data_IF_958609572922
#
_entry.id   IF_958609572922
#
_cell.length_a   1.000
_cell.length_b   1.000
_cell.length_c   1.000
_cell.angle_alpha   90.00
_cell.angle_beta   90.00
_cell.angle_gamma   90.00
#
_symmetry.space_group_name_H-M   'P 1'
#
loop_
_entity.id
_entity.type
_entity.pdbx_description
1 polymer ?
#
# COMPACT_ATOMS: atom_id res chain seq x y z
N UNK A 1 13.18 -12.71 -47.36
CA UNK A 1 12.33 -12.64 -48.60
C UNK A 1 10.61 -12.59 -47.84
N UNK A 2 9.76 -11.09 -48.39
CA UNK A 2 8.70 -10.75 -48.37
C UNK A 2 7.55 -11.94 -49.52
N UNK A 3 6.24 -12.54 -49.39
CA UNK A 3 5.59 -11.40 -49.21
C UNK A 3 3.89 -12.17 -48.55
N UNK A 4 2.88 -12.08 -48.10
CA UNK A 4 1.73 -11.58 -48.30
C UNK A 4 0.63 -10.85 -47.60
N UNK A 5 0.80 -9.86 -48.04
CA UNK A 5 -0.85 -9.03 -47.44
C UNK A 5 -2.06 -9.82 -47.78
N UNK A 6 -3.17 -9.70 -47.40
CA UNK A 6 -4.27 -9.67 -47.25
C UNK A 6 -5.28 -9.36 -47.01
N UNK A 7 -6.31 -8.10 -47.38
CA UNK A 7 -6.93 -6.58 -47.30
C UNK A 7 -8.54 -7.59 -47.52
N UNK A 8 -8.98 -7.66 -46.49
CA UNK A 8 -10.67 -7.74 -46.97
C UNK A 8 -11.90 -6.78 -46.65
N UNK A 9 -12.80 -6.31 -47.77
CA UNK A 9 -13.46 -4.83 -47.03
C UNK A 9 -14.82 -5.44 -46.91
N UNK A 10 -15.20 -4.67 -46.24
CA UNK A 10 -16.57 -3.84 -45.80
C UNK A 10 -17.76 -5.04 -46.31
N UNK A 11 -19.05 -4.16 -45.19
CA UNK A 11 -20.18 -4.31 -45.02
C UNK A 11 -20.70 -3.88 -44.15
N UNK A 12 -21.41 -3.22 -44.69
CA UNK A 12 -22.12 -1.42 -44.24
C UNK A 12 -23.61 -2.02 -44.12
N UNK A 13 -24.72 -2.01 -43.16
CA UNK A 13 -26.57 -2.54 -43.36
C UNK A 13 -26.62 -1.39 -42.07
N UNK A 14 -27.02 -0.01 -42.42
CA UNK A 14 -27.70 0.68 -41.93
C UNK A 14 -29.54 -0.09 -41.68
N UNK A 15 -30.50 0.01 -40.85
CA UNK A 15 -31.80 -0.25 -40.99
C UNK A 15 -32.55 0.08 -39.40
N UNK A 16 -33.20 0.23 -38.66
CA UNK A 16 -34.14 1.77 -39.19
C UNK A 16 -34.87 1.55 -37.52
N UNK A 17 -35.23 3.35 -37.33
CA UNK A 17 -36.31 3.80 -36.48
C UNK A 17 -37.58 3.10 -36.34
N UNK A 18 -38.25 2.85 -34.74
CA UNK A 18 -39.75 3.88 -34.81
C UNK A 18 -39.32 3.92 -32.71
N UNK A 19 -39.81 4.65 -32.55
CA UNK A 19 -40.36 5.48 -31.43
C UNK A 19 -41.46 5.05 -30.80
N UNK A 20 -41.65 4.33 -29.90
CA UNK A 20 -43.36 4.66 -28.71
C UNK A 20 -43.40 5.59 -27.95
N UNK A 21 -43.75 6.49 -27.95
CA UNK A 21 -44.50 7.27 -26.55
C UNK A 21 -45.47 6.67 -26.06
N UNK A 22 -46.22 6.49 -24.82
CA UNK A 22 -47.86 6.38 -24.10
C UNK A 22 -47.14 7.17 -22.92
N UNK A 23 -47.64 7.89 -22.75
CA UNK A 23 -47.79 8.92 -21.72
C UNK A 23 -49.28 8.72 -20.76
N UNK A 24 -49.10 9.34 -19.53
CA UNK A 24 -50.16 9.47 -18.45
C UNK A 24 -50.15 8.90 -17.20
N UNK A 25 -49.69 9.06 -16.28
CA UNK A 25 -50.45 10.45 -15.31
C UNK A 25 -50.95 10.14 -14.26
N UNK A 26 -50.84 11.17 -13.07
CA UNK A 26 -50.66 10.10 -11.40
C UNK A 26 -50.07 11.05 -10.70
N UNK A 27 -50.59 11.91 -10.12
CA UNK A 27 -50.44 13.07 -8.75
C UNK A 27 -50.19 12.06 -7.60
N UNK A 28 -49.36 11.92 -6.44
CA UNK A 28 -49.92 11.69 -5.17
C UNK A 28 -48.73 12.55 -4.56
N UNK A 29 -48.99 13.32 -3.61
CA UNK A 29 -47.92 13.62 -2.75
C UNK A 29 -47.42 13.14 -1.45
N UNK A 30 -46.28 12.52 -1.56
CA UNK A 30 -45.33 12.19 -0.16
C UNK A 30 -43.58 12.68 0.39
N UNK A 31 -44.23 13.17 1.85
CA UNK A 31 -43.28 13.36 1.98
C UNK A 31 -41.68 13.02 1.90
N UNK A 32 -40.53 13.41 0.85
CA UNK A 32 -39.24 13.16 1.11
C UNK A 32 -38.47 12.88 2.56
N UNK A 33 -38.34 11.86 3.07
CA UNK A 33 -37.01 11.68 4.25
C UNK A 33 -35.72 11.66 3.24
N UNK A 34 -35.18 12.34 3.57
CA UNK A 34 -33.94 12.48 3.70
C UNK A 34 -33.07 11.52 4.46
N UNK A 35 -33.03 10.03 3.84
CA UNK A 35 -31.73 9.64 4.44
C UNK A 35 -30.67 9.46 3.99
N UNK A 36 -29.82 9.61 4.06
CA UNK A 36 -28.13 9.84 3.59
C UNK A 36 -27.59 8.74 3.84
N UNK A 37 -28.32 7.85 3.04
CA UNK A 37 -27.23 6.85 2.80
C UNK A 37 -25.79 6.54 2.31
N UNK A 38 -24.85 6.52 2.99
CA UNK A 38 -23.42 6.70 2.08
C UNK A 38 -23.70 5.43 1.25
N UNK A 39 -23.27 5.91 0.15
CA UNK A 39 -23.19 4.90 -1.02
C UNK A 39 -21.97 4.14 -1.40
N UNK A 40 -22.56 2.95 -0.61
CA UNK A 40 -21.51 2.27 -0.77
C UNK A 40 -21.80 1.67 -2.46
N UNK A 41 -20.42 1.50 -3.00
CA UNK A 41 -20.16 1.22 -4.36
C UNK A 41 -20.83 -0.21 -4.77
N UNK A 42 -21.83 -0.70 -5.35
CA UNK A 42 -22.56 -1.60 -5.85
C UNK A 42 -21.77 -2.91 -5.67
N UNK A 43 -21.64 -3.74 -4.91
CA UNK A 43 -20.97 -5.01 -5.25
C UNK A 43 -21.25 -5.79 -6.35
N UNK A 44 -20.83 -6.58 -7.54
CA UNK A 44 -21.21 -6.92 -8.49
C UNK A 44 -21.60 -8.60 -7.81
N UNK A 45 -23.10 -8.97 -7.98
CA UNK A 45 -23.40 -10.28 -7.48
C UNK A 45 -22.68 -11.12 -8.34
N UNK A 46 -22.33 -11.19 -9.12
CA UNK A 46 -21.46 -11.97 -10.28
C UNK A 46 -20.37 -12.27 -9.74
N UNK A 47 -19.78 -11.49 -9.02
CA UNK A 47 -18.31 -12.12 -8.74
C UNK A 47 -18.11 -13.15 -7.21
N UNK A 48 -18.85 -13.10 -6.94
CA UNK A 48 -18.97 -14.58 -5.85
C UNK A 48 -19.78 -15.84 -6.69
N UNK A 49 -19.24 -16.73 -6.34
CA UNK A 49 -17.66 -17.21 -5.29
C UNK A 49 -16.44 -16.47 -6.55
N UNK A 50 -15.41 -16.12 -5.11
CA UNK A 50 -14.38 -16.18 -5.48
C UNK A 50 -13.24 -16.91 -4.96
N UNK A 51 -12.55 -17.92 -5.79
CA UNK A 51 -11.43 -18.71 -5.31
C UNK A 51 -9.90 -17.55 -5.12
N UNK A 52 -8.91 -17.58 -4.15
CA UNK A 52 -7.93 -16.77 -3.91
C UNK A 52 -6.54 -17.57 -3.57
N UNK A 53 -5.62 -17.94 -4.48
CA UNK A 53 -4.96 -18.65 -3.88
C UNK A 53 -3.40 -17.64 -2.90
N UNK A 54 -2.98 -18.17 -2.39
CA UNK A 54 -1.84 -17.40 -1.43
C UNK A 54 -1.37 -19.02 -0.35
N UNK A 55 -0.40 -18.74 0.25
CA UNK A 55 1.16 -19.63 0.24
C UNK A 55 0.45 -20.98 1.37
N UNK A 56 -1.08 -20.96 1.83
CA UNK A 56 -1.39 -21.87 2.48
C UNK A 56 -2.35 -22.64 1.61
N UNK A 57 -2.49 -22.74 0.72
CA UNK A 57 -3.12 -22.92 -0.44
C UNK A 57 -4.58 -22.07 -1.04
N UNK A 58 -5.79 -22.34 -0.88
CA UNK A 58 -6.77 -21.94 -1.58
C UNK A 58 -7.95 -21.29 -0.97
N UNK A 59 -8.20 -20.37 -0.66
CA UNK A 59 -9.90 -19.59 0.36
C UNK A 59 -10.80 -19.72 -1.09
N UNK A 60 -11.80 -20.19 -0.64
CA UNK A 60 -12.99 -19.67 -1.67
C UNK A 60 -14.29 -18.74 -0.41
N UNK A 61 -14.59 -17.52 -1.33
CA UNK A 61 -15.41 -16.61 -0.38
C UNK A 61 -16.76 -16.98 -1.19
N UNK A 62 -17.55 -17.30 -0.47
CA UNK A 62 -19.17 -17.56 -1.17
C UNK A 62 -19.84 -16.30 -1.46
N UNK A 63 -19.64 -15.39 -0.82
CA UNK A 63 -20.69 -14.51 -0.97
C UNK A 63 -19.78 -13.36 -0.14
N UNK A 64 -20.42 -12.17 -0.43
CA UNK A 64 -19.81 -10.18 -0.42
C UNK A 64 -20.20 -10.40 1.18
N UNK A 65 -18.61 -10.23 1.98
CA UNK A 65 -18.20 -9.97 3.34
C UNK A 65 -19.08 -8.84 4.22
N UNK A 66 -19.20 -8.86 4.86
CA UNK A 66 -20.06 -7.45 5.58
C UNK A 66 -19.35 -7.27 6.87
N UNK A 67 -18.26 -7.76 7.10
CA UNK A 67 -17.41 -8.00 8.39
C UNK A 67 -15.86 -8.56 8.32
N UNK A 68 -15.26 -7.58 7.53
CA UNK A 68 -14.34 -7.94 7.75
C UNK A 68 -12.90 -7.25 8.77
N UNK A 69 -12.12 -8.56 9.29
CA UNK A 69 -10.93 -8.38 10.32
C UNK A 69 -9.71 -8.52 9.18
N UNK A 70 -9.10 -7.20 9.53
CA UNK A 70 -7.52 -7.09 8.80
C UNK A 70 -6.35 -7.99 9.93
N UNK A 71 -6.01 -8.76 9.87
CA UNK A 71 -4.61 -9.04 10.82
C UNK A 71 -3.65 -8.84 10.43
N UNK A 72 -3.16 -8.33 9.06
CA UNK A 72 -2.41 -7.32 8.50
C UNK A 72 -2.11 -5.98 8.36
N UNK A 73 -0.93 -5.26 7.99
CA UNK A 73 -0.92 -3.39 8.62
C UNK A 73 -1.04 -2.99 7.87
N UNK A 74 -1.77 -2.95 6.33
CA UNK A 74 -2.05 -1.95 5.33
C UNK A 74 -3.40 -2.36 4.64
N UNK A 75 -4.34 -3.22 4.96
CA UNK A 75 -5.20 -4.03 4.16
C UNK A 75 -6.46 -2.87 4.45
N UNK A 76 -6.32 -2.09 5.91
CA UNK A 76 -7.64 -0.89 5.93
C UNK A 76 -7.59 0.00 5.01
N UNK A 77 -6.61 0.37 4.58
CA UNK A 77 -6.63 1.53 3.29
C UNK A 77 -7.33 1.05 2.23
N UNK A 78 -7.01 -0.24 1.66
CA UNK A 78 -7.88 -0.38 0.38
C UNK A 78 -9.49 -0.70 0.94
N UNK A 79 -9.38 -1.26 1.74
CA UNK A 79 -11.07 -1.22 2.04
C UNK A 79 -11.85 -0.47 2.40
N UNK A 80 -10.93 0.75 2.94
CA UNK A 80 -11.62 2.15 3.17
C UNK A 80 -11.74 3.06 1.62
N UNK A 81 -10.91 2.66 0.67
CA UNK A 81 -10.66 2.93 -0.71
C UNK A 81 -12.16 2.63 -1.76
N UNK A 82 -12.30 1.44 -1.03
CA UNK A 82 -13.18 0.74 -1.48
C UNK A 82 -14.98 0.63 -1.40
N UNK A 83 -15.10 1.36 0.25
CA UNK A 83 -16.49 1.96 0.85
C UNK A 83 -16.58 0.78 1.72
N UNK A 84 -15.81 0.35 2.56
CA UNK A 84 -15.93 -1.06 3.29
C UNK A 84 -15.05 -0.75 4.65
N UNK A 85 -15.65 0.23 5.61
CA UNK A 85 -15.14 0.24 7.04
C UNK A 85 -14.89 -1.69 7.53
N UNK A 86 -13.45 -1.81 7.96
CA UNK A 86 -13.07 -3.35 8.64
C UNK A 86 -13.72 -2.90 10.32
N UNK A 87 -14.40 -4.53 10.79
CA UNK A 87 -14.23 -4.10 12.20
C UNK A 87 -13.38 -4.11 13.11
N UNK A 88 -11.80 -4.78 12.66
CA UNK A 88 -10.80 -4.85 13.54
C UNK A 88 -9.80 -4.74 12.22
N UNK A 89 -9.15 -4.05 13.13
CA UNK A 89 -7.20 -3.86 12.42
C UNK A 89 -6.38 -3.75 13.24
N UNK A 90 -5.13 -4.06 12.42
CA UNK A 90 -3.96 -4.47 13.82
C UNK A 90 -3.29 -3.46 13.70
N UNK A 91 -3.09 -3.44 15.17
CA UNK A 91 -2.33 -2.09 15.49
C UNK A 91 -0.66 -2.11 15.47
N UNK A 92 0.02 -1.27 14.41
CA UNK A 92 1.67 -1.69 14.74
C UNK A 92 2.16 -0.09 15.38
N UNK A 93 1.59 0.81 14.70
CA UNK A 93 2.27 2.01 14.71
C UNK A 93 1.76 3.12 14.60
N UNK A 94 2.44 4.53 15.33
CA UNK A 94 1.46 5.25 15.58
C UNK A 94 0.58 6.27 16.85
N UNK A 95 -0.32 6.51 16.74
CA UNK A 95 -1.66 7.11 17.90
C UNK A 95 -2.28 6.37 17.76
N UNK A 96 -2.32 5.23 19.22
CA UNK A 96 -3.62 4.96 18.97
C UNK A 96 -4.86 5.57 19.18
N UNK A 97 -4.56 6.68 19.08
CA UNK A 97 -6.41 7.13 18.77
C UNK A 97 -6.24 7.35 17.60
N UNK A 98 -5.46 7.61 16.46
CA UNK A 98 -6.05 6.90 15.27
C UNK A 98 -6.87 5.73 14.90
N UNK A 99 -6.62 4.28 15.47
CA UNK A 99 -7.33 3.41 15.72
C UNK A 99 -6.87 2.80 14.10
N UNK A 100 -5.99 2.66 13.76
CA UNK A 100 -5.61 2.27 12.30
C UNK A 100 -6.08 2.84 11.15
N UNK A 101 -6.67 4.03 11.49
CA UNK A 101 -7.12 5.00 10.36
C UNK A 101 -6.40 6.20 10.40
N UNK A 102 -5.71 6.08 9.31
CA UNK A 102 -4.82 7.52 9.30
C UNK A 102 -5.36 8.70 8.21
N UNK A 103 -4.52 9.91 8.29
CA UNK A 103 -5.29 11.04 8.25
C UNK A 103 -5.55 10.85 6.36
N UNK A 104 -5.16 10.48 5.54
CA UNK A 104 -5.07 9.98 4.36
C UNK A 104 -6.46 9.12 4.07
N UNK A 105 -6.80 8.50 5.17
CA UNK A 105 -8.20 7.87 5.11
C UNK A 105 -9.22 8.37 5.75
N UNK A 106 -9.34 9.42 6.64
CA UNK A 106 -10.06 10.01 8.12
C UNK A 106 -11.21 10.32 7.22
N UNK A 107 -11.90 10.85 5.99
CA UNK A 107 -12.08 11.26 5.47
C UNK A 107 -13.60 10.09 4.93
N UNK A 108 -12.67 9.05 4.40
CA UNK A 108 -13.26 7.48 3.71
C UNK A 108 -14.49 6.69 4.79
N UNK A 109 -13.87 7.43 6.55
CA UNK A 109 -14.35 6.70 7.60
C UNK A 109 -16.00 7.35 7.61
N UNK A 110 -15.97 8.22 7.32
CA UNK A 110 -17.25 9.34 7.31
C UNK A 110 -17.85 9.47 9.18
N UNK A 111 -19.28 9.01 8.55
CA UNK A 111 -20.06 8.64 10.49
C UNK A 111 -19.45 7.79 10.86
N UNK A 112 -19.13 6.14 10.26
CA UNK A 112 -19.06 4.82 10.67
C UNK A 112 -17.79 4.83 11.79
N UNK A 113 -18.12 3.76 13.03
CA UNK A 113 -17.34 3.25 14.42
C UNK A 113 -16.05 3.13 13.70
N UNK A 114 -14.92 3.66 14.34
CA UNK A 114 -13.68 3.47 14.12
C UNK A 114 -13.40 1.87 14.26
N UNK A 115 -12.83 1.32 13.66
CA UNK A 115 -12.08 -0.20 14.12
C UNK A 115 -11.88 -0.40 15.10
N UNK A 116 -11.69 -1.83 15.58
CA UNK A 116 -11.15 -2.39 16.64
C UNK A 116 -9.99 -2.25 16.65
N UNK A 117 -9.45 -2.04 17.54
CA UNK A 117 -7.40 -2.29 17.23
C UNK A 117 -7.11 -3.69 17.51
N UNK A 118 -6.72 -4.44 17.02
CA UNK A 118 -6.04 -6.20 17.25
C UNK A 118 -4.74 -5.64 17.86
N UNK A 119 -3.74 -5.74 19.09
CA UNK A 119 -2.44 -5.97 19.36
C UNK A 119 -1.54 -7.22 18.68
N UNK A 120 -1.64 -7.44 17.84
CA UNK A 120 -0.63 -8.72 17.52
C UNK A 120 0.47 -8.36 17.36
N UNK A 121 1.20 -7.79 18.04
CA UNK A 121 2.62 -7.78 18.14
C UNK A 121 3.58 -9.23 18.41
N UNK A 122 3.07 -9.60 19.33
CA UNK A 122 3.12 -11.16 19.78
C UNK A 122 2.80 -12.53 18.85
N UNK A 123 2.30 -11.88 17.64
CA UNK A 123 0.94 -12.72 16.89
C UNK A 123 -0.08 -12.49 16.98
N UNK A 124 -1.48 -13.19 15.80
CA UNK A 124 -2.53 -12.32 15.47
C UNK A 124 -3.40 -13.08 17.14
N UNK A 125 -4.01 -12.20 18.03
CA UNK A 125 -4.96 -12.12 18.69
C UNK A 125 -6.17 -12.81 18.12
N UNK A 126 -6.63 -14.37 18.29
CA UNK A 126 -7.61 -15.11 17.81
C UNK A 126 -8.47 -15.18 18.92
N UNK A 127 -8.39 -14.83 19.74
CA UNK A 127 -9.62 -14.67 20.73
C UNK A 127 -10.55 -13.14 20.66
N UNK A 128 -9.62 -12.31 20.25
CA UNK A 128 -10.13 -11.03 19.78
C UNK A 128 -10.92 -10.65 18.53
N UNK A 129 -9.99 -11.36 17.63
CA UNK A 129 -10.32 -11.59 16.11
C UNK A 129 -12.32 -12.51 16.34
N UNK A 130 -12.21 -13.70 17.11
CA UNK A 130 -13.08 -14.40 17.29
C UNK A 130 -14.52 -13.13 17.59
N UNK A 131 -14.08 -12.40 18.83
CA UNK A 131 -14.78 -11.74 19.19
C UNK A 131 -15.70 -11.00 18.54
N UNK A 132 -14.87 -10.30 17.06
CA UNK A 132 -15.41 -9.65 16.47
C UNK A 132 -16.59 -10.04 15.17
N UNK A 133 -16.61 -11.37 15.79
CA UNK A 133 -17.94 -12.48 14.54
C UNK A 133 -17.16 -11.50 12.90
N UNK A 134 -16.30 -11.96 12.62
CA UNK A 134 -15.88 -11.66 11.25
C UNK A 134 -16.75 -12.59 9.94
N UNK A 135 -16.82 -12.53 9.33
CA UNK A 135 -16.98 -13.25 7.80
C UNK A 135 -16.19 -13.08 7.05
N UNK A 136 -15.06 -12.50 6.82
CA UNK A 136 -13.40 -12.70 6.30
C UNK A 136 -12.65 -12.02 7.08
N UNK A 137 -11.58 -12.89 7.06
CA UNK A 137 -9.94 -12.43 7.67
C UNK A 137 -9.15 -12.22 6.57
N UNK A 138 -8.72 -11.40 6.54
CA UNK A 138 -7.25 -10.84 5.43
C UNK A 138 -6.24 -10.67 6.28
N UNK A 139 -4.99 -10.86 5.96
CA UNK A 139 -3.73 -10.55 6.16
C UNK A 139 -2.77 -11.22 5.40
N UNK A 140 -2.88 -10.27 3.59
CA UNK A 140 -1.31 -10.04 3.29
C UNK A 140 -0.24 -9.29 3.22
N UNK A 141 -0.39 -8.16 4.55
CA UNK A 141 0.94 -8.08 4.67
C UNK A 141 1.24 -7.83 6.14
N UNK A 142 1.27 -8.97 6.59
CA UNK A 142 1.76 -9.84 7.72
C UNK A 142 2.52 -11.17 7.45
N UNK A 143 2.86 -11.57 8.83
CA UNK A 143 3.78 -12.65 8.97
C UNK A 143 3.04 -14.02 9.80
N UNK A 144 1.90 -14.08 9.57
CA UNK A 144 0.77 -15.09 9.53
C UNK A 144 1.52 -16.68 9.66
N UNK A 145 1.94 -17.05 10.44
CA UNK A 145 2.48 -18.16 10.46
C UNK A 145 1.16 -19.63 9.94
N UNK A 146 1.30 -20.50 9.82
CA UNK A 146 0.82 -21.46 9.16
C UNK A 146 -0.12 -22.14 10.56
N UNK A 147 0.54 -21.74 11.53
CA UNK A 147 -0.88 -22.28 13.13
C UNK A 147 -1.80 -21.31 13.19
N UNK A 148 -1.54 -19.87 13.10
CA UNK A 148 -2.09 -18.91 12.79
C UNK A 148 -3.38 -19.24 11.97
N UNK A 149 -2.79 -19.48 10.45
CA UNK A 149 -3.63 -19.63 9.72
C UNK A 149 -5.10 -20.60 9.73
N UNK A 150 -4.47 -22.03 10.15
CA UNK A 150 -5.25 -23.23 10.78
C UNK A 150 -6.08 -23.16 11.57
N UNK A 151 -5.40 -22.46 12.91
CA UNK A 151 -6.47 -21.47 13.84
C UNK A 151 -7.73 -20.66 13.32
N UNK A 152 -7.46 -19.77 12.72
CA UNK A 152 -8.55 -18.93 12.04
C UNK A 152 -9.49 -19.62 10.96
N UNK A 153 -8.90 -20.41 10.14
CA UNK A 153 -9.79 -21.01 9.17
C UNK A 153 -10.78 -22.30 10.44
N UNK A 154 -10.29 -22.53 11.26
CA UNK A 154 -11.01 -23.59 11.89
C UNK A 154 -12.24 -23.09 12.83
N UNK A 155 -12.10 -21.75 12.98
CA UNK A 155 -13.20 -20.72 13.05
C UNK A 155 -13.97 -20.61 11.80
N UNK A 156 -14.30 -21.36 11.37
CA UNK A 156 -15.48 -21.36 9.73
C UNK A 156 -15.35 -20.02 9.14
N UNK A 157 -14.49 -19.50 9.20
CA UNK A 157 -14.07 -17.76 7.94
C UNK A 157 -13.72 -17.69 7.32
N UNK A 158 -13.32 -17.85 5.62
CA UNK A 158 -12.52 -17.78 4.98
C UNK A 158 -11.38 -16.79 5.36
N UNK A 159 -10.47 -17.11 4.97
CA UNK A 159 -9.08 -16.49 5.59
C UNK A 159 -8.04 -16.26 4.34
N UNK A 160 -8.12 -14.98 4.11
CA UNK A 160 -7.14 -15.15 2.97
C UNK A 160 -5.46 -14.45 3.48
N UNK A 161 -4.79 -15.49 2.85
CA UNK A 161 -3.03 -15.41 3.38
C UNK A 161 -2.50 -14.10 2.30
N UNK A 162 -0.84 -13.93 2.23
CA UNK A 162 -0.11 -13.54 1.24
C UNK A 162 0.13 -14.27 0.37
N UNK A 163 0.01 -14.19 -0.77
CA UNK A 163 0.95 -14.82 -1.84
C UNK A 163 2.24 -15.65 -1.62
N UNK A 164 2.30 -16.95 -1.94
CA UNK A 164 3.75 -17.33 -2.08
C UNK A 164 4.73 -16.94 -2.92
N UNK A 165 4.73 -15.97 -3.54
CA UNK A 165 5.75 -15.52 -4.83
C UNK A 165 6.36 -14.61 -3.88
N UNK A 166 6.56 -13.85 -3.18
CA UNK A 166 6.73 -12.72 -1.98
C UNK A 166 7.45 -13.36 -0.78
N UNK A 167 8.30 -12.49 0.12
CA UNK A 167 8.81 -12.93 1.56
C UNK A 167 7.59 -12.67 2.08
N UNK A 168 7.72 -12.78 3.71
CA UNK A 168 6.95 -11.93 4.85
C UNK A 168 6.68 -10.46 4.14
N UNK A 169 5.77 -9.97 4.38
CA UNK A 169 5.85 -8.53 4.30
C UNK A 169 6.00 -8.13 2.27
N UNK A 170 6.50 -8.65 2.04
CA UNK A 170 6.81 -8.26 0.75
C UNK A 170 6.02 -8.24 -0.80
N UNK A 171 4.81 -8.50 -0.39
CA UNK A 171 3.44 -8.33 -1.50
C UNK A 171 3.43 -6.78 -2.00
N UNK A 172 3.33 -6.51 -3.29
CA UNK A 172 3.28 -5.52 -4.12
C UNK A 172 2.04 -4.39 -3.52
N UNK A 173 1.87 -3.55 -3.17
CA UNK A 173 1.07 -2.39 -2.65
C UNK A 173 -0.34 -2.92 -3.96
N UNK A 174 0.14 -2.90 -5.34
CA UNK A 174 -1.51 -2.93 -6.17
C UNK A 174 -1.92 -4.67 -6.43
N UNK A 175 -0.47 -5.40 -5.77
CA UNK A 175 -1.63 -6.92 -5.99
C UNK A 175 -2.42 -7.11 -5.01
N UNK A 176 -1.71 -6.42 -3.67
CA UNK A 176 -2.69 -6.39 -2.23
C UNK A 176 -3.62 -5.60 -2.40
N UNK A 177 -3.85 -4.67 -3.06
CA UNK A 177 -5.20 -3.98 -3.35
C UNK A 177 -6.44 -5.16 -4.28
N UNK A 178 -5.67 -5.35 -5.30
CA UNK A 178 -6.20 -6.34 -6.55
C UNK A 178 -6.78 -7.67 -5.71
N UNK A 179 -6.27 -8.26 -4.70
CA UNK A 179 -6.77 -8.88 -4.02
C UNK A 179 -7.84 -9.03 -3.06
N UNK A 180 -7.61 -7.60 -2.31
CA UNK A 180 -8.46 -7.31 -1.38
C UNK A 180 -9.83 -7.08 -2.20
N UNK A 181 -9.58 -6.42 -3.71
CA UNK A 181 -10.99 -6.11 -4.70
C UNK A 181 -11.67 -7.04 -4.72
N UNK A 182 -10.96 -8.55 -5.19
CA UNK A 182 -11.74 -9.10 -5.47
C UNK A 182 -12.31 -10.39 -4.08
N UNK A 183 -11.42 -10.05 -3.07
CA UNK A 183 -12.39 -10.78 -1.98
C UNK A 183 -13.67 -10.14 -1.57
N UNK A 184 -13.94 -8.95 -1.85
CA UNK A 184 -14.54 -8.04 -1.22
C UNK A 184 -16.14 -7.87 -2.33
N UNK A 185 -15.35 -8.54 -3.74
CA UNK A 185 -16.06 -8.64 -5.07
C UNK A 185 -16.55 -7.21 -5.63
N UNK A 186 -15.30 -6.50 -5.39
CA UNK A 186 -14.74 -5.34 -6.07
C UNK A 186 -14.05 -4.88 -6.91
N UNK A 187 -13.24 -5.99 -8.33
CA UNK A 187 -12.49 -5.96 -8.54
C UNK A 187 -12.28 -4.96 -9.74
N UNK A 188 -12.96 -4.51 -10.08
CA UNK A 188 -13.07 -3.40 -11.12
C UNK A 188 -12.73 -2.33 -10.76
N UNK A 189 -13.41 -2.11 -9.35
CA UNK A 189 -13.23 -0.77 -8.62
C UNK A 189 -11.67 -0.41 -8.15
N UNK A 190 -10.88 -2.27 -7.72
CA UNK A 190 -9.83 -2.06 -7.47
C UNK A 190 -8.67 -1.79 -8.20
N UNK A 191 -9.01 -2.58 -9.75
CA UNK A 191 -8.41 -2.15 -10.97
C UNK A 191 -8.19 -0.34 -11.27
N UNK A 192 -9.15 0.37 -11.13
CA UNK A 192 -9.34 1.95 -11.56
C UNK A 192 -8.59 2.15 -10.30
N UNK A 193 -8.63 1.84 -9.32
CA UNK A 193 -7.94 2.85 -7.59
C UNK A 193 -6.15 2.42 -8.13
N UNK A 194 -5.69 1.17 -8.47
CA UNK A 194 -4.23 0.87 -8.90
C UNK A 194 -3.84 1.86 -9.95
N UNK A 195 -4.65 1.85 -10.93
CA UNK A 195 -4.54 2.38 -12.19
C UNK A 195 -4.58 3.98 -11.95
N UNK A 196 -5.00 4.87 -11.24
CA UNK A 196 -4.97 5.97 -10.58
C UNK A 196 -3.99 6.30 -10.27
N UNK A 197 -3.19 5.43 -9.15
CA UNK A 197 -2.05 5.10 -8.00
C UNK A 197 -0.57 5.68 -8.96
N UNK A 198 -0.91 4.45 -9.75
CA UNK A 198 -0.17 4.42 -10.68
C UNK A 198 0.83 5.75 -11.94
N UNK A 199 -0.73 6.05 -11.81
CA UNK A 199 -0.58 7.07 -13.15
C UNK A 199 0.27 8.56 -11.87
N UNK A 200 -0.75 8.43 -10.76
CA UNK A 200 -0.19 9.23 -9.82
C UNK A 200 2.13 9.29 -9.73
N UNK A 201 2.33 8.05 -9.40
CA UNK A 201 3.67 7.59 -9.40
C UNK A 201 4.48 8.31 -10.67
N UNK A 202 3.99 7.78 -11.63
CA UNK A 202 4.37 8.05 -12.76
C UNK A 202 4.51 9.24 -13.41
N UNK A 203 3.57 10.12 -13.30
CA UNK A 203 3.54 11.52 -13.52
C UNK A 203 5.09 12.13 -12.32
N UNK A 204 4.86 12.09 -11.13
CA UNK A 204 5.69 12.16 -10.47
C UNK A 204 7.20 11.97 -11.31
N UNK A 205 7.82 10.60 -11.11
CA UNK A 205 9.04 10.23 -12.19
C UNK A 205 9.15 11.17 -13.66
N UNK A 206 7.99 11.37 -13.69
CA UNK A 206 7.96 12.00 -15.25
C UNK A 206 8.63 13.30 -15.36
N UNK A 207 7.70 14.21 -13.94
CA UNK A 207 8.43 15.29 -13.55
C UNK A 207 9.84 16.00 -13.07
N UNK A 208 10.39 14.60 -12.48
CA UNK A 208 11.12 14.63 -11.82
C UNK A 208 12.75 13.79 -12.64
N UNK A 209 13.14 14.16 -14.11
CA UNK A 209 13.69 13.40 -14.51
C UNK A 209 15.29 13.22 -14.33
N UNK A 210 15.79 14.00 -12.82
CA UNK A 210 17.12 13.98 -12.36
C UNK A 210 17.11 12.48 -11.65
N UNK A 211 15.71 11.83 -10.81
CA UNK A 211 15.96 10.42 -10.53
C UNK A 211 16.41 9.34 -11.33
N UNK A 212 16.00 9.70 -12.84
CA UNK A 212 16.18 8.47 -13.38
C UNK A 212 18.03 7.92 -13.69
N UNK A 213 18.17 6.80 -12.96
CA UNK A 213 19.79 6.44 -12.43
C UNK A 213 20.08 6.95 -11.66
N UNK A 214 20.25 7.39 -10.62
CA UNK A 214 20.40 7.78 -9.37
C UNK A 214 19.96 6.41 -8.61
N UNK A 215 21.33 6.15 -7.74
CA UNK A 215 20.95 4.96 -7.05
C UNK A 215 20.58 5.62 -5.55
N UNK A 216 19.78 5.07 -5.06
CA UNK A 216 19.37 5.12 -3.85
C UNK A 216 19.01 3.62 -2.64
N UNK A 217 19.28 4.07 -1.44
CA UNK A 217 19.28 2.55 -0.57
C UNK A 217 18.04 3.59 0.94
N UNK A 218 16.84 2.69 1.24
CA UNK A 218 16.50 3.14 2.11
C UNK A 218 17.11 2.11 3.46
N UNK A 219 17.08 2.84 4.53
CA UNK A 219 18.05 2.42 5.79
C UNK A 219 17.54 2.59 7.07
N UNK A 220 17.48 1.91 8.08
CA UNK A 220 17.14 2.27 9.58
C UNK A 220 18.15 2.14 10.12
N UNK A 221 18.62 2.67 11.45
CA UNK A 221 19.62 2.09 12.66
C UNK A 221 18.74 1.24 13.70
N UNK A 222 18.40 -0.05 12.61
CA UNK A 222 18.03 -1.09 13.93
C UNK A 222 18.91 -2.07 14.05
N UNK A 223 19.55 -2.55 14.74
CA UNK A 223 20.69 -3.36 15.41
C UNK A 223 21.70 -3.11 14.95
N UNK A 224 22.19 -2.32 14.60
CA UNK A 224 23.29 -1.36 13.86
C UNK A 224 22.65 -0.82 12.35
N UNK A 225 22.78 -1.58 11.55
CA UNK A 225 22.02 -0.74 10.09
C UNK A 225 21.11 -1.47 9.27
N UNK A 226 20.19 -1.63 9.33
CA UNK A 226 19.68 -2.32 8.32
C UNK A 226 19.51 -1.70 7.09
N UNK A 227 19.57 -2.39 5.95
CA UNK A 227 19.53 -1.51 4.65
C UNK A 227 18.35 -2.45 3.45
N UNK A 228 17.38 -1.78 3.27
CA UNK A 228 15.38 -2.63 3.03
C UNK A 228 15.98 -3.07 1.20
N UNK A 229 15.75 -4.27 1.13
CA UNK A 229 15.85 -4.94 -0.60
C UNK A 229 14.99 -4.75 -1.00
N UNK A 230 15.24 -5.07 -2.61
CA UNK A 230 13.99 -5.16 -3.64
C UNK A 230 12.36 -5.45 -3.73
N UNK A 231 12.60 -6.43 -2.46
CA UNK A 231 11.06 -6.61 -2.19
C UNK A 231 10.70 -5.41 -1.51
N UNK A 232 11.12 -4.80 -0.40
CA UNK A 232 10.61 -4.27 0.14
C UNK A 232 9.38 -3.03 -0.44
N UNK A 233 8.30 -2.80 -0.11
CA UNK A 233 7.40 -1.77 -0.51
C UNK A 233 8.01 -0.01 -0.64
N UNK A 234 9.06 0.56 0.41
CA UNK A 234 9.84 1.70 0.68
C UNK A 234 10.56 1.62 -1.19
N UNK A 235 11.78 0.50 -1.11
CA UNK A 235 12.80 0.27 -2.08
C UNK A 235 12.04 0.29 -3.67
N UNK A 236 10.64 -0.47 -3.53
CA UNK A 236 9.84 -0.79 -4.95
C UNK A 236 9.52 0.89 -5.27
N UNK A 237 9.21 1.32 -4.21
CA UNK A 237 8.49 3.12 -4.82
C UNK A 237 9.63 4.15 -4.57
N UNK A 238 11.14 3.57 -4.47
CA UNK A 238 11.92 4.51 -5.07
C UNK A 238 12.18 3.95 -6.65
N UNK A 239 12.27 2.49 -7.29
CA UNK A 239 12.30 1.98 -8.55
C UNK A 239 11.50 2.20 -9.07
N UNK A 240 10.05 2.62 -8.51
CA UNK A 240 8.70 3.51 -9.32
C UNK A 240 8.82 4.72 -10.28
N UNK A 241 9.64 5.51 -8.79
CA UNK A 241 9.94 7.08 -9.43
C UNK A 241 11.55 7.59 -9.83
N UNK A 242 12.14 6.16 -10.46
CA UNK A 242 12.95 5.92 -11.33
C UNK A 242 14.18 5.85 -10.36
N UNK A 243 14.75 5.73 -9.34
CA UNK A 243 16.01 5.38 -8.85
C UNK A 243 16.51 4.26 -9.14
N UNK A 244 17.73 3.75 -8.97
CA UNK A 244 18.56 2.47 -9.22
C UNK A 244 18.82 2.15 -7.81
N UNK A 245 18.26 0.62 -7.00
CA UNK A 245 18.90 0.47 -5.87
C UNK A 245 20.58 -0.08 -6.04
N UNK A 246 21.03 0.60 -4.46
CA UNK A 246 22.61 0.46 -4.45
C UNK A 246 23.07 -1.05 -4.66
N UNK A 247 24.14 -0.99 -5.55
CA UNK A 247 24.88 -2.38 -5.37
C UNK A 247 25.12 -2.74 -4.21
N UNK A 248 25.30 -2.46 -3.23
CA UNK A 248 25.42 -2.77 -1.93
C UNK A 248 24.42 -3.59 -1.64
N UNK A 249 23.12 -3.34 -1.46
CA UNK A 249 21.81 -4.41 -1.50
C UNK A 249 21.55 -5.35 -2.58
N UNK A 250 21.47 -4.54 -3.82
CA UNK A 250 21.17 -5.81 -5.27
C UNK A 250 22.14 -6.60 -5.14
N UNK A 251 23.81 -6.71 -5.01
CA UNK A 251 24.66 -7.75 -4.83
C UNK A 251 24.98 -8.68 -3.26
N UNK A 252 24.22 -8.48 -2.62
CA UNK A 252 24.07 -9.20 -1.48
C UNK A 252 23.20 -10.54 -1.52
N UNK A 253 23.72 -11.51 -1.21
CA UNK A 253 23.11 -13.10 -1.31
C UNK A 253 21.72 -12.73 0.03
N UNK A 254 20.25 -13.30 -0.43
CA UNK A 254 18.97 -13.67 0.47
C UNK A 254 18.91 -11.78 0.94
N UNK A 255 18.63 -10.88 -0.29
CA UNK A 255 18.62 -9.50 0.42
C UNK A 255 16.88 -9.24 0.03
N UNK A 256 16.80 -9.77 -0.87
CA UNK A 256 15.32 -10.07 -1.15
C UNK A 256 14.64 -8.51 -0.43
N UNK A 257 14.37 -8.65 1.13
CA UNK A 257 13.86 -8.25 1.85
C UNK A 257 14.52 -7.61 2.47
N UNK A 258 15.72 -7.30 2.46
CA UNK A 258 17.13 -6.49 3.00
C UNK A 258 18.26 -7.19 3.91
N UNK A 259 19.01 -6.50 4.20
CA UNK A 259 20.27 -6.76 4.78
C UNK A 259 20.52 -5.98 5.92
N UNK A 260 21.07 -7.21 7.05
CA UNK A 260 21.58 -6.13 8.54
C UNK A 260 22.98 -6.22 8.42
N UNK A 261 23.89 -4.80 8.73
CA UNK A 261 24.90 -4.70 8.92
C UNK A 261 25.53 -4.06 10.24
N UNK A 262 27.10 -4.15 10.39
CA UNK A 262 27.49 -3.72 11.73
C UNK A 262 27.57 -2.28 11.51
N UNK A 263 26.95 -1.35 12.30
CA UNK A 263 26.94 0.21 12.67
C UNK A 263 28.04 0.71 12.08
N UNK A 264 29.57 -0.03 12.40
CA UNK A 264 30.65 0.17 12.13
C UNK A 264 30.73 0.65 10.09
N UNK A 265 29.81 -0.25 9.33
CA UNK A 265 29.65 -0.04 8.28
C UNK A 265 28.54 0.67 7.45
N UNK A 266 28.51 2.08 8.57
CA UNK A 266 28.00 3.42 8.09
C UNK A 266 28.64 4.07 6.81
N UNK A 267 30.16 3.73 7.24
CA UNK A 267 30.74 4.23 6.34
C UNK A 267 30.48 4.22 4.78
N UNK A 268 29.93 3.10 4.41
CA UNK A 268 29.26 2.26 3.28
C UNK A 268 28.45 3.13 2.42
N UNK A 269 27.61 3.79 3.53
CA UNK A 269 26.69 4.15 2.61
C UNK A 269 27.18 5.73 2.04
N UNK A 270 28.46 5.96 2.24
CA UNK A 270 29.30 7.70 1.86
C UNK A 270 28.93 7.55 -0.27
N UNK A 271 28.65 6.49 -0.73
CA UNK A 271 29.41 6.46 -1.92
C UNK A 271 27.66 6.05 -2.84
N UNK A 272 26.19 6.10 -1.65
CA UNK A 272 24.65 6.17 -2.38
C UNK A 272 24.75 7.27 -2.91
N UNK A 273 24.32 7.76 -3.89
CA UNK A 273 23.47 8.74 -4.56
C UNK A 273 22.21 9.24 -3.90
N UNK A 274 21.44 8.55 -3.21
CA UNK A 274 20.66 9.30 -2.33
C UNK A 274 20.32 8.48 -1.29
N UNK A 275 20.55 8.62 0.39
CA UNK A 275 20.12 7.86 1.41
C UNK A 275 19.08 8.21 2.00
N UNK A 276 17.93 7.21 1.96
CA UNK A 276 16.74 7.48 2.84
C UNK A 276 16.96 7.36 3.94
N UNK A 277 16.99 7.57 5.33
CA UNK A 277 16.83 7.30 6.75
C UNK A 277 15.54 7.13 7.23
N UNK A 278 15.16 5.91 8.08
CA UNK A 278 13.74 5.79 8.67
C UNK A 278 14.28 6.37 10.12
N UNK A 279 13.85 7.26 10.66
CA UNK A 279 14.57 7.88 12.10
C UNK A 279 16.09 7.50 12.20
N UNK A 280 16.83 8.13 11.48
CA UNK A 280 18.41 8.10 11.74
C UNK A 280 18.70 8.44 13.41
N UNK A 281 18.20 9.42 13.97
CA UNK A 281 18.12 9.68 15.16
C UNK A 281 17.55 8.65 15.99
N UNK A 282 17.58 7.36 16.05
CA UNK A 282 17.02 6.29 16.69
C UNK A 282 18.37 5.64 17.30
N UNK A 283 19.31 5.90 16.37
CA UNK A 283 20.80 5.39 16.89
C UNK A 283 21.69 6.14 16.69
N UNK A 284 22.15 6.81 18.25
CA UNK A 284 23.41 8.24 17.90
C UNK A 284 24.63 7.44 17.96
N UNK A 285 25.24 6.31 17.73
CA UNK A 285 26.48 6.20 17.03
C UNK A 285 26.19 5.84 15.88
N UNK A 286 25.59 5.35 15.26
CA UNK A 286 24.86 5.70 13.46
C UNK A 286 24.83 6.54 12.73
N UNK A 287 24.13 7.53 13.63
CA UNK A 287 23.96 9.17 13.39
C UNK A 287 25.24 9.62 13.34
N UNK A 288 26.44 9.82 13.86
CA UNK A 288 27.56 10.02 14.09
C UNK A 288 28.19 9.21 13.04
N UNK A 289 28.49 8.14 13.11
CA UNK A 289 29.34 7.89 11.90
C UNK A 289 28.63 8.22 10.47
N UNK A 290 27.50 8.21 10.04
CA UNK A 290 26.79 8.80 8.94
C UNK A 290 26.99 10.59 8.58
N UNK A 291 27.09 11.25 10.00
CA UNK A 291 27.79 12.67 9.61
C UNK A 291 28.92 12.76 9.31
N UNK A 292 29.76 11.79 9.06
CA UNK A 292 31.18 11.76 8.36
C UNK A 292 31.15 11.62 6.58
N UNK A 293 30.31 11.04 6.74
CA UNK A 293 30.23 10.17 4.95
C UNK A 293 30.09 11.51 4.24
N UNK A 294 30.08 11.32 2.90
CA UNK A 294 30.14 12.37 1.82
C UNK A 294 28.26 12.64 1.74
N UNK A 295 27.97 11.42 1.60
CA UNK A 295 26.58 11.50 1.72
C UNK A 295 25.77 12.31 2.37
N UNK A 296 26.26 12.88 3.47
CA UNK A 296 25.61 13.65 4.68
C UNK A 296 26.46 14.90 4.28
N UNK A 297 27.63 15.00 4.36
CA UNK A 297 28.31 16.68 3.96
C UNK A 297 27.89 16.98 2.58
N UNK A 298 26.86 16.24 1.66
CA UNK A 298 26.80 16.57 0.09
C UNK A 298 25.13 16.90 0.87
N UNK A 299 24.09 16.49 1.36
CA UNK A 299 23.44 16.62 1.77
C UNK A 299 22.18 15.61 0.57
N UNK A 300 23.13 14.52 0.55
CA UNK A 300 22.66 13.27 -0.75
C UNK A 300 21.60 12.34 0.33
N UNK A 301 20.06 13.05 1.17
CA UNK A 301 20.02 12.19 1.98
C UNK A 301 18.90 12.54 2.53
N UNK A 302 17.49 12.05 2.89
CA UNK A 302 16.53 11.88 3.52
C UNK A 302 16.38 11.33 4.96
N UNK A 303 15.42 11.88 5.68
CA UNK A 303 15.02 11.66 6.77
C UNK A 303 13.33 11.95 7.46
N UNK A 304 13.32 10.09 7.10
CA UNK A 304 11.90 9.94 7.41
C UNK A 304 11.23 10.22 8.38
N UNK A 305 10.86 11.04 9.33
CA UNK A 305 10.29 11.26 10.88
C UNK A 305 9.54 12.92 10.87
N UNK A 306 8.45 12.93 11.48
CA UNK A 306 7.08 13.49 11.94
C UNK A 306 7.24 13.41 13.01
N UNK A 307 6.60 14.25 13.55
CA UNK A 307 5.74 14.44 14.83
C UNK A 307 4.71 13.57 14.89
N UNK A 308 3.96 13.07 14.44
CA UNK A 308 2.40 12.20 14.90
C UNK A 308 2.46 11.37 14.46
N UNK A 309 3.49 10.66 13.32
CA UNK A 309 4.45 9.37 12.67
C UNK A 309 3.15 9.00 11.31
N UNK A 310 2.56 9.88 11.27
CA UNK A 310 1.68 9.57 9.82
C UNK A 310 2.57 9.26 8.60
N UNK A 311 3.97 10.30 8.01
CA UNK A 311 4.84 10.36 7.27
C UNK A 311 5.48 8.88 7.50
N UNK A 312 6.18 8.80 8.98
CA UNK A 312 6.29 7.39 8.89
C UNK A 312 5.97 6.51 8.53
N UNK A 313 4.67 6.44 9.09
CA UNK A 313 3.88 5.28 8.11
C UNK A 313 3.55 4.89 7.13
N UNK A 314 3.04 6.29 6.02
CA UNK A 314 3.05 6.25 4.75
C UNK A 314 3.91 5.95 4.09
N UNK A 315 5.21 6.17 4.90
CA UNK A 315 6.22 5.85 3.73
C UNK A 315 6.59 4.27 4.35
N UNK A 316 6.24 3.62 5.39
CA UNK A 316 6.69 2.06 5.62
C UNK A 316 5.29 1.27 5.39
N UNK A 317 4.13 1.55 5.12
CA UNK A 317 3.38 0.86 4.99
C UNK A 317 2.40 1.15 3.38
N UNK A 318 3.40 1.06 2.18
CA UNK A 318 3.02 1.69 0.90
C UNK A 318 1.81 1.16 0.52
N UNK A 319 0.47 2.23 0.70
CA UNK A 319 -0.67 1.48 0.63
C UNK A 319 -1.78 2.67 -1.15
N UNK A 320 -2.66 2.20 -1.75
CA UNK A 320 -3.08 3.27 -2.20
C UNK A 320 -3.48 4.58 -2.26
N UNK A 321 -4.06 4.30 -0.92
CA UNK A 321 -4.01 6.08 0.22
C UNK A 321 -3.23 6.69 0.73
N UNK A 322 -2.03 5.97 1.41
CA UNK A 322 -0.64 6.57 1.36
C UNK A 322 0.49 6.67 0.60
N UNK A 323 -0.26 6.60 -0.92
CA UNK A 323 0.96 6.84 -1.28
C UNK A 323 0.65 8.19 -2.05
N UNK A 324 -0.58 8.57 -2.47
CA UNK A 324 -0.13 9.94 -2.76
C UNK A 324 0.25 10.84 -1.37
N UNK A 325 -0.34 10.69 -0.35
CA UNK A 325 -0.05 11.09 0.85
C UNK A 325 1.86 11.80 0.62
N UNK A 326 1.44 10.25 0.42
CA UNK A 326 3.44 10.04 0.67
C UNK A 326 4.50 11.30 -0.56
N UNK A 327 4.24 11.08 -1.86
CA UNK A 327 4.51 11.73 -2.80
C UNK A 327 4.36 13.36 -2.69
N UNK A 328 3.35 13.57 -2.20
CA UNK A 328 3.55 15.19 -1.81
C UNK A 328 4.25 16.01 -1.14
N UNK A 329 5.06 14.60 0.17
CA UNK A 329 6.23 14.98 1.01
C UNK A 329 7.24 14.48 0.42
N UNK A 330 7.41 13.47 -0.02
CA UNK A 330 8.47 12.76 -0.41
C UNK A 330 9.61 12.90 -1.48
N UNK A 331 8.76 13.07 -2.42
CA UNK A 331 9.23 13.61 -3.62
C UNK A 331 10.01 15.16 -3.78
N UNK A 332 9.34 16.28 -3.42
CA UNK A 332 10.54 17.44 -2.77
C UNK A 332 11.40 17.04 -1.90
N UNK A 333 11.56 16.22 -1.39
CA UNK A 333 12.78 15.49 -0.36
C UNK A 333 13.67 14.91 -0.84
N UNK A 334 13.20 14.65 -2.05
CA UNK A 334 13.93 13.41 -2.44
C UNK A 334 14.93 14.64 -3.94
N UNK A 335 14.05 15.34 -4.44
CA UNK A 335 14.34 16.23 -5.50
C UNK A 335 15.75 17.31 -4.62
N UNK A 336 15.52 17.28 -3.10
CA UNK A 336 16.55 17.82 -2.60
C UNK A 336 18.26 17.73 -2.59
N UNK A 337 17.79 16.01 -2.17
CA UNK A 337 18.87 15.42 -1.70
C UNK A 337 19.15 14.86 -3.10
N UNK A 338 18.53 14.92 -4.12
CA UNK A 338 19.60 14.60 -5.83
C UNK A 338 20.41 15.82 -6.03
N UNK A 339 20.07 17.18 -6.08
CA UNK A 339 20.63 18.38 -6.17
C UNK A 339 22.48 18.21 -5.23
N UNK A 340 22.72 17.09 -4.83
CA UNK A 340 23.89 17.27 -3.89
C UNK A 340 24.06 18.41 -3.41
N UNK A 341 23.32 19.50 -3.00
CA UNK A 341 24.17 20.70 -2.67
C UNK A 341 23.70 21.04 -1.22
N UNK A 342 24.54 20.84 -0.28
CA UNK A 342 24.15 21.00 1.51
C UNK A 342 23.50 22.15 1.55
N UNK A 343 23.31 23.21 0.92
CA UNK A 343 22.44 24.30 0.98
C UNK A 343 21.01 24.14 0.62
N UNK A 344 20.56 23.41 0.09
CA UNK A 344 19.61 23.15 -0.60
C UNK A 344 18.91 21.85 0.74
N UNK A 345 18.21 22.40 1.64
CA UNK A 345 18.06 21.28 3.05
C UNK A 345 16.39 20.79 2.25
N UNK A 346 16.33 19.55 2.28
CA UNK A 346 15.26 19.35 2.16
C UNK A 346 13.79 19.65 3.54
N UNK A 347 12.93 19.96 2.50
CA UNK A 347 11.83 20.71 3.09
C UNK A 347 11.48 19.72 4.63
N UNK A 348 10.98 20.28 5.29
CA UNK A 348 10.33 19.64 6.72
C UNK A 348 9.10 18.88 6.18
N UNK A 349 8.91 17.50 6.54
CA UNK A 349 7.43 17.27 6.02
C UNK A 349 6.39 17.95 6.85
N UNK A 350 5.49 18.46 5.86
CA UNK A 350 4.37 19.54 6.41
C UNK A 350 3.80 18.63 7.59
N UNK A 351 3.60 19.54 8.62
CA UNK A 351 2.67 19.24 9.65
C UNK A 351 1.52 18.66 9.28
#
# INVERSE_FOLDING_TARGET
>A
MNPTRRRFLAGVSAMALAPVLAACGGDDSGSASDASSGSQAPTEESAFPVTITHKYGETTIEAAPKRVVCVGLTEQDMLLALGIVPVGVTYWFGDEALQGVYPWAEELLGDAERPTLLKNANGIELEAVAALAPDLVIGLYSSMTEAEYKKLSAMGVPVVAQSSDYADFGVPWDEAALTIGAAVGQPARAEEIVEEVRARIAEEAEAHPEFQGETAAVVAPYEGLFIYGPEDPRSRLLTELGFDLHELITSAEDSDFGISLSSERTSDLGDIGTVVWIDLAADKQVEQLFERTPAYEEGRWVDITDADGSYYVAHSFVTPLSIPYLLDRYVPQLAAAVDGDPATKPPKAAA
#
